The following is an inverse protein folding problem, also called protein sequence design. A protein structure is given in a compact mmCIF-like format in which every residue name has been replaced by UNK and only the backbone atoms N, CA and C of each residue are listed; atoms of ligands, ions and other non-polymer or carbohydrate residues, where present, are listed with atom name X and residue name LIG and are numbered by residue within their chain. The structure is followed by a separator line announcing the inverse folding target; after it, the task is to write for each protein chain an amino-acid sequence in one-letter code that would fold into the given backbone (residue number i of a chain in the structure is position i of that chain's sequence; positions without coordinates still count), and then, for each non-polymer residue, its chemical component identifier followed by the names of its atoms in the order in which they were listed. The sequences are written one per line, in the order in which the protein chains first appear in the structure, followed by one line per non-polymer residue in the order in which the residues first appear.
data_IF_109404566480
#
_entry.id   IF_109404566480
#
_cell.length_a   1.000
_cell.length_b   1.000
_cell.length_c   1.000
_cell.angle_alpha   90.00
_cell.angle_beta   90.00
_cell.angle_gamma   90.00
#
_symmetry.space_group_name_H-M   'P 1'
#
loop_
_entity.id
_entity.type
_entity.pdbx_description
1 polymer ?
#
# COMPACT_ATOMS: atom_id res chain seq x y z
N UNK A 1 7.57 0.93 -2.05
CA UNK A 1 8.53 -0.42 -2.48
C UNK A 1 8.01 -1.28 -2.21
N UNK A 2 7.92 -2.70 -2.43
CA UNK A 2 7.40 -4.03 -2.59
C UNK A 2 7.16 -4.64 -0.81
N UNK A 3 8.41 -4.14 -0.48
CA UNK A 3 9.25 -4.42 0.81
C UNK A 3 8.04 -4.11 2.10
N UNK A 4 7.16 -3.04 1.40
CA UNK A 4 6.04 -2.58 2.58
C UNK A 4 4.20 -2.87 2.31
N UNK A 5 4.52 -3.66 1.02
CA UNK A 5 3.39 -4.17 0.74
C UNK A 5 2.09 -5.04 1.97
N UNK A 6 3.49 -6.41 2.22
CA UNK A 6 2.87 -7.53 3.14
C UNK A 6 2.18 -6.46 4.56
N UNK A 7 2.89 -5.82 5.16
CA UNK A 7 2.40 -5.33 6.48
C UNK A 7 1.44 -4.14 6.24
N UNK A 8 1.09 -3.32 5.32
CA UNK A 8 0.37 -2.42 4.34
C UNK A 8 -0.63 -2.95 4.41
N UNK A 9 -0.99 -4.54 3.78
CA UNK A 9 -2.25 -5.38 3.65
C UNK A 9 -2.55 -5.25 5.00
N UNK A 10 -1.75 -6.17 6.06
CA UNK A 10 -2.48 -6.91 6.83
C UNK A 10 -3.04 -5.29 7.83
N UNK A 11 -2.06 -4.34 8.25
CA UNK A 11 -2.61 -3.39 9.49
C UNK A 11 -3.87 -2.87 8.26
N UNK A 12 -4.42 -2.74 7.04
CA UNK A 12 -5.61 -2.21 5.95
C UNK A 12 -6.95 -3.36 6.62
N UNK A 13 -6.37 -4.60 6.54
CA UNK A 13 -7.32 -5.60 7.03
C UNK A 13 -7.41 -5.94 7.98
N UNK A 14 -6.71 -5.51 8.71
CA UNK A 14 -7.26 -5.53 10.66
C UNK A 14 -7.89 -4.41 10.79
N UNK A 15 -7.48 -3.24 10.17
CA UNK A 15 -8.67 -1.83 10.60
C UNK A 15 -9.50 -1.76 10.26
N UNK A 16 -9.66 -2.43 8.94
CA UNK A 16 -11.41 -3.05 8.43
C UNK A 16 -12.41 -3.82 9.46
N UNK A 17 -11.53 -4.83 10.32
CA UNK A 17 -12.07 -5.48 10.21
C UNK A 17 -12.56 -5.46 12.04
N UNK A 18 -12.14 -4.60 12.58
CA UNK A 18 -12.34 -3.45 13.85
C UNK A 18 -12.66 -2.45 14.00
N UNK A 19 -12.73 -1.68 12.50
CA UNK A 19 -13.18 -0.70 12.39
C UNK A 19 -12.45 0.42 13.44
N UNK A 20 -11.26 0.30 13.05
CA UNK A 20 -10.07 1.53 13.75
C UNK A 20 -9.90 2.44 12.71
N UNK A 21 -9.61 3.48 13.16
CA UNK A 21 -9.13 4.55 12.49
C UNK A 21 -7.85 4.90 13.07
N UNK A 22 -7.32 5.87 12.09
CA UNK A 22 -5.66 5.60 11.92
C UNK A 22 -4.77 6.43 13.19
N UNK A 23 -6.23 7.76 13.98
CA UNK A 23 -5.42 8.11 15.42
C UNK A 23 -6.18 7.26 16.17
N UNK A 24 -6.45 5.97 16.58
CA UNK A 24 -6.45 5.04 17.36
C UNK A 24 -5.41 4.08 17.45
N UNK A 25 -4.35 3.94 16.71
CA UNK A 25 -3.24 3.04 16.51
C UNK A 25 -2.26 3.65 17.52
N UNK A 26 -1.72 3.14 18.98
CA UNK A 26 -0.85 3.90 19.59
C UNK A 26 0.25 3.15 19.23
N UNK A 27 0.61 2.14 18.77
CA UNK A 27 2.15 1.16 18.10
C UNK A 27 1.48 0.61 16.94
N UNK A 28 2.69 0.18 16.01
CA UNK A 28 2.28 -0.64 15.23
C UNK A 28 3.22 -1.67 15.19
N UNK A 29 3.95 -2.43 15.43
CA UNK A 29 5.25 -3.10 14.70
C UNK A 29 4.54 -4.24 13.55
N UNK A 30 5.35 -3.98 12.72
CA UNK A 30 5.45 -5.29 11.76
C UNK A 30 6.87 -5.76 11.55
N UNK A 31 6.55 -7.48 11.90
CA UNK A 31 6.92 -8.63 11.43
C UNK A 31 7.34 -8.46 9.88
N UNK A 32 8.55 -8.73 9.74
CA UNK A 32 9.38 -8.50 8.59
C UNK A 32 10.73 -9.78 8.21
N UNK A 33 10.82 -9.64 7.45
CA UNK A 33 11.99 -10.64 6.85
C UNK A 33 13.26 -9.67 6.76
N UNK A 34 14.44 -9.89 7.04
CA UNK A 34 15.93 -9.18 7.41
C UNK A 34 16.00 -8.07 6.17
N UNK A 35 15.73 -8.91 4.54
CA UNK A 35 15.60 -7.82 3.14
C UNK A 35 14.49 -6.73 3.39
N UNK A 36 13.38 -6.89 4.43
CA UNK A 36 12.95 -5.69 4.41
C UNK A 36 13.59 -4.56 5.55
N UNK A 37 14.24 -4.59 6.50
CA UNK A 37 14.99 -4.12 7.62
C UNK A 37 16.19 -3.82 6.57
N UNK A 38 16.92 -4.06 5.82
CA UNK A 38 17.95 -3.67 4.99
C UNK A 38 17.70 -2.56 4.19
N UNK A 39 16.22 -2.85 3.51
CA UNK A 39 15.91 -1.88 2.94
C UNK A 39 14.96 -0.66 2.62
N UNK A 40 14.79 -0.77 3.98
CA UNK A 40 13.40 0.66 4.72
C UNK A 40 13.99 0.97 5.97
N UNK A 41 14.59 0.49 6.57
CA UNK A 41 15.37 0.63 7.87
C UNK A 41 16.19 1.85 7.77
N UNK A 42 17.16 2.53 6.62
CA UNK A 42 17.88 3.80 6.30
C UNK A 42 16.95 4.90 5.95
N UNK A 43 15.38 4.27 5.96
CA UNK A 43 14.36 5.89 6.10
C UNK A 43 13.67 5.74 7.34
N UNK A 44 14.04 6.30 7.75
CA UNK A 44 12.97 6.14 9.21
C UNK A 44 12.06 7.61 9.32
N UNK A 45 13.19 8.79 8.42
CA UNK A 45 12.70 10.69 8.62
C UNK A 45 12.32 10.37 7.09
N UNK A 46 12.04 9.95 6.08
CA UNK A 46 11.99 10.94 4.69
C UNK A 46 11.64 12.00 4.31
N UNK A 47 12.69 13.00 3.32
CA UNK A 47 12.70 14.12 3.53
C UNK A 47 11.93 14.66 2.28
N UNK A 48 11.87 13.58 1.49
CA UNK A 48 11.07 13.52 0.31
C UNK A 48 10.02 12.33 -0.49
N UNK A 49 9.56 12.63 -1.38
CA UNK A 49 8.40 11.53 -1.91
C UNK A 49 8.93 10.56 -2.45
N UNK A 50 10.28 10.26 -2.62
CA UNK A 50 10.74 9.38 -3.44
C UNK A 50 11.32 8.44 -2.14
N UNK A 51 11.91 9.44 -0.66
CA UNK A 51 11.80 8.36 0.49
C UNK A 51 11.18 7.50 1.43
N UNK A 52 9.77 8.82 1.12
CA UNK A 52 8.75 7.95 1.96
C UNK A 52 8.35 6.75 1.19
N UNK A 53 8.61 6.44 -0.25
CA UNK A 53 8.09 5.40 -0.58
C UNK A 53 8.75 4.26 -0.30
N UNK A 54 9.81 4.30 0.58
CA UNK A 54 10.96 3.50 1.44
C UNK A 54 10.78 3.23 2.76
N UNK A 55 9.67 4.46 3.59
CA UNK A 55 9.84 4.14 4.70
C UNK A 55 8.55 2.96 5.12
N UNK A 56 8.78 2.54 5.95
CA UNK A 56 7.67 1.62 6.59
C UNK A 56 6.46 2.25 7.14
N UNK A 57 7.14 3.23 8.09
CA UNK A 57 6.31 3.82 9.17
C UNK A 57 4.90 4.68 7.93
N UNK A 58 5.99 5.62 7.14
CA UNK A 58 4.98 6.47 6.55
C UNK A 58 4.47 5.70 5.09
N UNK A 59 4.45 4.81 5.18
CA UNK A 59 3.64 4.05 3.81
C UNK A 59 2.08 3.90 4.82
N UNK A 60 2.38 2.46 5.73
CA UNK A 60 1.42 2.35 6.80
C UNK A 60 0.48 3.34 7.64
N UNK A 61 1.40 4.52 7.37
CA UNK A 61 0.64 5.97 8.39
C UNK A 61 -0.89 6.48 7.01
N UNK A 62 0.02 6.49 5.49
CA UNK A 62 -0.88 6.92 4.04
C UNK A 62 -2.14 5.69 4.74
N UNK A 63 -2.08 4.33 4.18
CA UNK A 63 -2.65 3.48 4.23
C UNK A 63 -3.72 3.23 5.48
N UNK A 64 -3.03 3.83 6.82
CA UNK A 64 -4.20 3.62 7.89
C UNK A 64 -5.33 4.81 7.49
N UNK A 65 -5.04 5.98 6.94
CA UNK A 65 -5.11 7.35 6.69
C UNK A 65 -6.93 7.41 5.84
N UNK A 66 -6.39 6.90 4.49
CA UNK A 66 -6.99 7.06 3.17
C UNK A 66 -7.41 5.61 2.75
N UNK A 67 -6.97 4.60 3.26
CA UNK A 67 -7.29 3.05 2.80
C UNK A 67 -6.42 2.33 1.87
N UNK A 68 -5.77 3.55 0.90
CA UNK A 68 -4.36 3.30 0.40
C UNK A 68 -2.86 4.51 0.34
N UNK A 69 -2.02 3.92 -0.25
CA UNK A 69 -1.14 4.92 -0.50
C UNK A 69 -0.69 5.32 -1.87
N UNK A 70 -1.62 5.89 -2.59
CA UNK A 70 -1.09 6.41 -3.71
C UNK A 70 -0.35 7.50 -4.30
N UNK A 71 -0.14 7.84 -5.41
CA UNK A 71 0.57 9.44 -6.11
C UNK A 71 0.15 10.68 -5.03
N UNK A 72 -1.04 10.78 -5.13
CA UNK A 72 -1.47 12.02 -4.88
C UNK A 72 -1.13 11.97 -3.09
N UNK A 73 -1.53 10.73 -2.22
CA UNK A 73 -1.12 11.01 -0.99
C UNK A 73 0.11 10.62 -0.49
N UNK A 74 1.45 10.00 -1.60
CA UNK A 74 2.61 10.39 -1.53
C UNK A 74 2.89 12.04 -1.66
N UNK A 75 2.26 12.46 -2.68
CA UNK A 75 2.92 13.55 -2.84
C UNK A 75 2.25 14.87 -2.28
N UNK A 76 1.08 14.61 -1.13
CA UNK A 76 0.15 15.86 -0.37
C UNK A 76 0.49 15.81 0.74
N UNK A 77 0.71 14.32 1.19
CA UNK A 77 0.34 13.91 2.99
C UNK A 77 1.59 13.21 3.53
N UNK A 78 2.44 13.19 2.49
CA UNK A 78 3.56 12.19 3.44
C UNK A 78 4.36 12.50 4.82
N UNK A 79 4.22 14.01 4.47
CA UNK A 79 4.88 14.69 5.60
C UNK A 79 3.80 15.77 6.54
N UNK A 80 2.46 15.43 6.20
CA UNK A 80 1.40 16.24 7.20
C UNK A 80 1.69 15.43 8.87
N UNK A 81 1.39 16.36 9.60
CA UNK A 81 1.76 15.88 11.31
C UNK A 81 1.31 15.00 11.96
N UNK A 82 -0.14 14.54 11.20
CA UNK A 82 -0.95 13.30 11.57
C UNK A 82 -0.28 11.56 10.78
N UNK A 83 0.61 11.98 9.63
CA UNK A 83 1.33 11.15 8.90
C UNK A 83 2.72 10.76 9.77
N UNK A 84 3.61 12.37 10.42
CA UNK A 84 4.58 12.19 11.10
C UNK A 84 4.48 11.42 12.09
N UNK A 85 3.20 11.67 13.10
CA UNK A 85 2.68 10.95 14.27
C UNK A 85 2.76 9.72 13.76
N UNK A 86 2.05 9.26 13.21
CA UNK A 86 2.00 7.61 13.18
C UNK A 86 2.49 6.74 12.85
N UNK A 87 3.66 7.79 11.76
CA UNK A 87 4.99 6.99 10.96
C UNK A 87 5.62 6.83 12.37
N UNK A 88 5.88 7.13 13.19
CA UNK A 88 6.82 7.40 14.34
C UNK A 88 6.16 6.50 15.75
N UNK A 89 5.07 5.88 15.92
CA UNK A 89 4.76 4.70 16.01
C UNK A 89 4.70 3.58 15.47
N UNK A 90 5.55 3.40 14.17
CA UNK A 90 5.61 2.10 13.42
C UNK A 90 6.97 1.53 13.80
N UNK A 91 7.31 0.51 13.88
CA UNK A 91 8.29 -0.29 13.62
C UNK A 91 8.26 -1.30 13.31
N UNK A 92 9.74 -1.74 12.42
CA UNK A 92 10.41 -3.26 12.11
C UNK A 92 10.72 -4.23 12.76
N UNK A 93 10.14 -5.30 13.07
CA UNK A 93 10.99 -6.30 13.98
C UNK A 93 11.19 -7.57 13.05
N UNK A 94 12.21 -8.37 12.96
CA UNK A 94 12.50 -9.59 12.52
C UNK A 94 11.81 -10.37 13.20
N UNK A 95 10.88 -11.48 12.15
CA UNK A 95 10.08 -12.37 12.41
C UNK A 95 10.98 -13.61 11.46
N UNK A 96 11.30 -14.59 12.31
CA UNK A 96 11.97 -15.98 11.49
C UNK A 96 11.05 -16.79 10.62
N UNK A 97 9.48 -16.96 11.04
CA UNK A 97 8.66 -17.39 10.03
C UNK A 97 8.38 -16.50 8.80
N UNK A 98 8.79 -15.33 8.94
CA UNK A 98 8.37 -14.26 7.76
C UNK A 98 9.78 -14.62 6.54
N UNK A 99 10.99 -14.22 7.64
CA UNK A 99 12.12 -14.20 6.76
C UNK A 99 12.51 -16.03 6.17
N UNK A 100 12.08 -17.36 7.19
CA UNK A 100 12.16 -18.27 6.48
C UNK A 100 11.04 -18.37 4.82
N UNK A 101 10.15 -18.07 5.17
CA UNK A 101 9.30 -17.72 3.87
C UNK A 101 10.03 -16.82 2.41
N UNK A 102 10.37 -15.70 3.16
CA UNK A 102 10.71 -15.30 1.92
C UNK A 102 11.98 -15.96 1.01
N UNK A 103 12.61 -15.57 -0.46
CA UNK A 103 11.82 -14.68 -1.23
C UNK A 103 9.97 -15.27 -1.69
N UNK A 104 9.95 -17.12 -1.27
CA UNK A 104 9.02 -17.70 -2.35
C UNK A 104 7.38 -17.39 -1.56
N UNK A 105 7.10 -16.69 -0.49
CA UNK A 105 5.95 -15.54 0.04
C UNK A 105 6.33 -14.51 0.65
N UNK A 106 5.31 -14.15 0.17
CA UNK A 106 5.59 -12.12 1.60
C UNK A 106 4.54 -12.14 2.06
N UNK A 107 4.77 -12.77 3.22
CA UNK A 107 3.71 -12.93 4.25
C UNK A 107 3.74 -11.37 4.99
N UNK A 108 2.60 -10.65 5.27
CA UNK A 108 2.22 -9.74 5.80
C UNK A 108 1.97 -9.67 7.13
N UNK A 109 2.57 -9.22 8.44
CA UNK A 109 2.38 -9.57 9.71
C UNK A 109 2.51 -8.40 10.29
N UNK A 110 1.60 -7.74 11.01
CA UNK A 110 1.58 -7.02 12.28
C UNK A 110 0.98 -7.13 13.56
N UNK A 111 1.18 -5.85 14.56
CA UNK A 111 0.50 -6.50 15.95
C UNK A 111 0.83 -5.09 16.17
N UNK A 112 -0.73 -4.09 16.16
CA UNK A 112 -1.40 -3.28 16.76
C UNK A 112 -1.97 -3.22 17.98
N UNK A 113 -0.92 -2.17 19.05
CA UNK A 113 -2.07 -1.67 20.10
C UNK A 113 -2.63 -0.24 19.85
N UNK A 114 -3.76 -0.63 20.12
CA UNK A 114 -4.36 0.69 20.28
C UNK A 114 -5.32 1.30 21.49
N UNK A 115 -4.99 2.86 20.79
CA UNK A 115 -5.15 3.54 22.27
C UNK A 115 -5.95 3.39 23.61
N UNK A 116 -7.32 2.25 23.52
CA UNK A 116 -7.73 1.69 24.32
C UNK A 116 -6.80 0.46 25.25
N UNK A 117 -5.70 0.31 24.92
CA UNK A 117 -5.19 -0.82 25.43
C UNK A 117 -4.99 -1.98 24.70
N UNK A 118 -6.10 -2.79 23.60
CA UNK A 118 -6.04 -3.83 23.32
C UNK A 118 -4.92 -3.89 22.02
N UNK A 119 -4.27 -5.27 22.12
CA UNK A 119 -3.80 -5.63 21.30
C UNK A 119 -3.99 -7.16 19.78
N UNK A 120 -4.13 -6.19 18.84
CA UNK A 120 -4.93 -6.96 17.83
C UNK A 120 -3.74 -7.18 17.16
N UNK A 121 -3.81 -8.74 16.40
CA UNK A 121 -2.88 -9.13 15.08
C UNK A 121 -3.15 -9.31 14.00
N UNK A 122 -2.58 -8.93 12.56
CA UNK A 122 -2.73 -8.66 11.50
C UNK A 122 -1.90 -10.06 10.68
N UNK A 123 -2.34 -10.49 10.06
CA UNK A 123 -1.63 -11.75 9.18
C UNK A 123 -2.74 -11.47 7.45
N UNK A 124 -1.44 -12.00 6.57
CA UNK A 124 -2.11 -12.01 5.30
C UNK A 124 -1.20 -13.04 4.47
N UNK A 125 -1.11 -14.07 3.60
CA UNK A 125 -0.69 -14.79 3.09
C UNK A 125 0.12 -14.23 1.97
N UNK A 126 -1.12 -13.99 1.18
CA UNK A 126 -0.80 -13.13 -0.35
C UNK A 126 -0.94 -11.81 0.08
N UNK A 127 -0.16 -11.15 -0.39
CA UNK A 127 -0.60 -9.87 -0.09
C UNK A 127 -1.28 -9.19 -1.34
N UNK A 128 -1.89 -8.03 -1.56
CA UNK A 128 -2.95 -7.65 -3.14
C UNK A 128 -2.05 -7.43 -3.91
N UNK A 129 -2.21 -8.01 -5.33
CA UNK A 129 -1.03 -8.34 -6.43
C UNK A 129 -0.34 -9.77 -6.59
N UNK A 130 -0.14 -10.30 -5.27
CA UNK A 130 0.13 -12.16 -5.44
C UNK A 130 -0.64 -12.63 -6.27
N UNK A 131 -0.21 -13.54 -7.22
CA UNK A 131 -0.60 -14.48 -7.48
C UNK A 131 -1.89 -14.82 -6.85
N UNK A 132 -1.71 -15.54 -5.41
CA UNK A 132 -2.84 -15.78 -4.51
C UNK A 132 -3.94 -15.02 -4.07
N UNK A 133 -3.62 -13.75 -4.23
CA UNK A 133 -4.33 -12.65 -4.21
C UNK A 133 -4.12 -10.96 -5.29
N UNK A 134 -5.00 -11.67 -6.41
CA UNK A 134 -4.94 -10.60 -7.55
C UNK A 134 -5.60 -9.36 -7.45
N UNK A 135 -5.49 -8.49 -7.89
CA UNK A 135 -6.41 -7.38 -8.17
C UNK A 135 -7.73 -7.72 -8.88
N UNK A 136 -8.61 -7.59 -8.73
CA UNK A 136 -9.85 -7.52 -9.13
C UNK A 136 -9.88 -6.32 -10.97
N UNK A 137 -11.10 -6.66 -11.44
CA UNK A 137 -11.03 -5.75 -12.86
C UNK A 137 -11.06 -4.07 -12.45
N UNK A 138 -12.16 -4.30 -11.22
CA UNK A 138 -12.73 -2.66 -10.44
C UNK A 138 -11.14 -2.20 -10.03
N UNK A 139 -10.56 -2.68 -9.27
CA UNK A 139 -9.32 -2.03 -8.56
C UNK A 139 -8.28 -1.83 -9.56
N UNK A 140 -8.41 -2.92 -10.59
CA UNK A 140 -7.12 -1.80 -11.49
C UNK A 140 -8.00 -1.07 -12.43
N UNK A 141 -9.03 -0.93 -12.60
CA UNK A 141 -10.07 0.47 -13.77
C UNK A 141 -9.87 1.27 -12.42
N UNK A 142 -9.90 1.10 -11.14
CA UNK A 142 -9.74 2.19 -10.40
C UNK A 142 -8.31 2.94 -10.13
N UNK A 143 -7.31 1.74 -10.08
CA UNK A 143 -6.04 2.62 -9.61
C UNK A 143 -5.66 3.18 -11.18
N UNK A 144 -6.00 2.91 -12.56
CA UNK A 144 -6.01 3.45 -13.86
C UNK A 144 -6.23 5.03 -13.70
N UNK A 145 -7.54 5.28 -13.52
CA UNK A 145 -8.21 6.52 -13.20
C UNK A 145 -7.76 7.36 -12.48
N UNK A 146 -7.56 6.96 -11.25
CA UNK A 146 -6.46 7.64 -10.12
C UNK A 146 -5.05 8.23 -10.39
N UNK A 147 -4.76 7.09 -11.54
CA UNK A 147 -3.20 7.69 -12.01
C UNK A 147 -3.10 8.41 -13.43
N UNK A 148 -4.18 8.45 -14.46
CA UNK A 148 -4.67 9.03 -15.14
C UNK A 148 -5.23 10.57 -14.92
N UNK A 149 -5.66 10.67 -13.81
CA UNK A 149 -6.23 11.81 -13.24
C UNK A 149 -4.77 12.97 -12.74
N UNK A 150 -3.85 11.72 -11.63
CA UNK A 150 -3.15 12.91 -11.38
C UNK A 150 -1.98 13.33 -12.40
N UNK A 151 -1.80 12.02 -13.43
CA UNK A 151 -0.85 12.67 -14.20
C UNK A 151 -1.11 13.76 -15.29
N UNK A 152 -2.84 14.54 -15.38
CA UNK A 152 -3.51 14.78 -16.17
C UNK A 152 -3.34 14.46 -18.12
N UNK A 153 -3.07 13.36 -18.04
CA UNK A 153 -2.55 12.64 -19.20
C UNK A 153 -4.08 12.59 -19.84
N UNK A 154 -5.02 12.43 -19.56
CA UNK A 154 -6.37 12.04 -19.96
C UNK A 154 -7.69 12.60 -19.25
N UNK A 155 -8.53 12.84 -20.05
CA UNK A 155 -10.00 13.38 -18.75
C UNK A 155 -10.53 11.93 -18.39
N UNK A 156 -11.09 11.90 -17.44
CA UNK A 156 -11.62 11.03 -16.72
C UNK A 156 -12.59 9.96 -17.41
N UNK A 157 -13.45 11.03 -18.33
CA UNK A 157 -14.14 10.41 -19.37
C UNK A 157 -13.51 9.29 -20.70
N UNK A 158 -12.42 9.94 -20.73
CA UNK A 158 -11.58 9.48 -22.15
C UNK A 158 -10.63 8.37 -21.50
N UNK A 159 -10.55 8.11 -20.44
CA UNK A 159 -9.29 7.50 -19.64
C UNK A 159 -10.13 5.92 -19.38
N UNK A 160 -11.67 5.96 -18.90
CA UNK A 160 -12.68 5.64 -19.19
C UNK A 160 -12.74 4.22 -20.60
N UNK A 161 -13.19 5.53 -21.19
CA UNK A 161 -13.87 4.40 -22.51
C UNK A 161 -12.92 3.74 -23.29
N UNK A 162 -10.98 4.15 -22.79
CA UNK A 162 -10.07 3.68 -23.05
C UNK A 162 -9.85 1.95 -22.48
N UNK A 163 -10.39 2.03 -21.18
CA UNK A 163 -10.78 1.25 -20.06
C UNK A 163 -10.81 0.13 -20.51
N UNK A 164 -12.36 0.37 -20.86
CA UNK A 164 -13.71 -0.52 -21.61
C UNK A 164 -12.85 -0.96 -22.51
N UNK A 165 -12.25 -0.49 -23.22
CA UNK A 165 -11.67 -1.08 -24.61
C UNK A 165 -10.61 -1.78 -24.49
N UNK A 166 -10.04 -1.26 -23.27
CA UNK A 166 -8.68 -2.22 -23.11
C UNK A 166 -9.11 -3.80 -22.15
N UNK A 167 -10.44 -3.73 -21.61
CA UNK A 167 -10.40 -4.60 -21.20
C UNK A 167 -11.18 -6.34 -22.31
N UNK A 168 -11.00 -5.88 -23.71
CA UNK A 168 -11.74 -6.76 -24.66
C UNK A 168 -10.21 -6.65 -25.60
N UNK A 169 -8.95 -6.43 -25.27
CA UNK A 169 -7.57 -6.15 -26.03
C UNK A 169 -7.31 -7.58 -26.73
N UNK A 170 -8.01 -8.45 -26.13
CA UNK A 170 -7.34 -9.73 -26.37
C UNK A 170 -8.00 -10.68 -27.35
N UNK A 171 -9.72 -10.00 -27.45
CA UNK A 171 -10.16 -10.07 -29.19
C UNK A 171 -9.66 -9.52 -30.36
N UNK A 172 -8.97 -8.65 -30.07
CA UNK A 172 -8.46 -7.41 -31.22
C UNK A 172 -7.83 -7.76 -32.07
N UNK A 173 -7.90 -7.43 -33.20
CA UNK A 173 -7.08 -7.79 -33.94
C UNK A 173 -5.89 -7.02 -35.10
N UNK A 174 -6.27 -5.98 -34.50
CA UNK A 174 -4.88 -4.88 -34.41
C UNK A 174 -4.91 -3.87 -32.75
N UNK A 175 -4.13 -3.72 -32.83
CA UNK A 175 -4.31 -2.38 -31.69
C UNK A 175 -3.81 -0.88 -32.46
N UNK A 176 -4.85 -0.21 -32.23
CA UNK A 176 -4.96 0.77 -32.85
C UNK A 176 -4.44 2.08 -31.90
N UNK A 177 -4.85 3.36 -31.62
CA UNK A 177 -5.04 4.57 -30.97
C UNK A 177 -5.87 4.48 -29.72
N UNK A 178 -5.08 4.11 -28.76
CA UNK A 178 -6.07 3.99 -27.33
C UNK A 178 -6.81 5.01 -27.00
N UNK A 179 -5.95 6.20 -26.86
CA UNK A 179 -6.75 7.66 -26.09
C UNK A 179 -6.55 8.74 -27.68
N UNK A 180 -8.02 9.37 -27.89
CA UNK A 180 -7.61 10.28 -28.84
C UNK A 180 -6.96 11.28 -28.49
N UNK A 181 -5.84 11.71 -29.68
CA UNK A 181 -4.87 12.87 -29.41
C UNK A 181 -5.85 14.55 -29.22
#
# INVERSE_FOLDING_TARGET
CRHTHPAADALLQLMQAHHLKAGELARVVTHVHQGAIDVLGPVTNPATVHQSKFSMGTVLALVARFGYAGLAEFDQHFDDAATRELRDRVSMELDAEVDHAYPRRWIGKVTVTTMDGRVLHGHVDDPKGDPGNTLSRDEITAKALRLATYSGAASPADMQIALDRLWTVAQWTKVGSLLSR
#
